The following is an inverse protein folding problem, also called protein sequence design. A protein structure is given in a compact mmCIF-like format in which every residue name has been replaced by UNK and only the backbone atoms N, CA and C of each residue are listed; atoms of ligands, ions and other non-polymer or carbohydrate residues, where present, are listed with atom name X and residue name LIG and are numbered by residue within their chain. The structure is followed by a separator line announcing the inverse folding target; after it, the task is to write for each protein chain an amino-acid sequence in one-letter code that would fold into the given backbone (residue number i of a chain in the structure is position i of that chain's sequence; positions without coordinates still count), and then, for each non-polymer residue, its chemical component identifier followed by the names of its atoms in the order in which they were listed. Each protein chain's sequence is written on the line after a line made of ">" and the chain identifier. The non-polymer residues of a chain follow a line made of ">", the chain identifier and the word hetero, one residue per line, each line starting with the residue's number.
data_IF_754032161950
#
_entry.id   IF_754032161950
#
_cell.length_a   1.000
_cell.length_b   1.000
_cell.length_c   1.000
_cell.angle_alpha   90.00
_cell.angle_beta   90.00
_cell.angle_gamma   90.00
#
_symmetry.space_group_name_H-M   'P 1'
#
loop_
_entity.id
_entity.type
_entity.pdbx_description
1 polymer ?
#
# COMPACT_ATOMS: atom_id res chain seq x y z
N UNK A 1 52.22 19.71 -46.68
CA UNK A 1 51.63 20.65 -46.34
C UNK A 1 51.16 21.01 -44.84
N UNK A 2 52.49 21.53 -44.03
CA UNK A 2 52.40 21.39 -42.58
C UNK A 2 52.61 23.28 -41.63
N UNK A 3 51.50 23.48 -41.18
CA UNK A 3 51.50 25.31 -41.03
C UNK A 3 51.85 25.01 -39.52
N UNK A 4 52.53 26.02 -38.64
CA UNK A 4 53.28 26.08 -37.64
C UNK A 4 52.32 26.78 -36.57
N UNK A 5 52.63 26.50 -35.34
CA UNK A 5 51.69 27.01 -34.48
C UNK A 5 52.23 28.26 -34.32
N UNK A 6 51.76 29.63 -33.60
CA UNK A 6 52.55 30.50 -33.24
C UNK A 6 51.84 31.39 -31.84
N UNK A 7 52.66 31.11 -30.96
CA UNK A 7 52.03 31.53 -29.25
C UNK A 7 52.45 32.85 -28.61
N UNK A 8 51.54 33.16 -28.35
CA UNK A 8 52.37 34.46 -27.37
C UNK A 8 51.16 34.71 -26.24
N UNK A 9 51.40 34.07 -25.33
CA UNK A 9 50.63 35.32 -24.14
C UNK A 9 52.10 36.07 -23.31
N UNK A 10 51.71 37.15 -22.31
CA UNK A 10 52.32 36.81 -21.09
C UNK A 10 51.19 37.59 -20.20
N UNK A 11 51.03 37.13 -18.48
CA UNK A 11 50.60 37.63 -17.52
C UNK A 11 49.64 38.71 -17.43
N UNK A 12 48.93 38.46 -16.07
CA UNK A 12 48.91 39.02 -14.85
C UNK A 12 49.33 40.17 -14.25
N UNK A 13 48.65 40.07 -13.05
CA UNK A 13 48.15 39.69 -11.83
C UNK A 13 47.06 40.81 -11.07
N UNK A 14 46.75 40.45 -10.27
CA UNK A 14 46.17 41.22 -8.48
C UNK A 14 44.72 41.38 -8.60
N UNK A 15 43.98 40.93 -7.70
CA UNK A 15 43.94 41.30 -6.26
C UNK A 15 43.11 42.42 -6.13
N UNK A 16 41.89 42.29 -5.03
CA UNK A 16 41.50 41.48 -3.67
C UNK A 16 39.80 42.08 -3.66
N UNK A 17 39.39 41.49 -3.02
CA UNK A 17 38.68 41.88 -1.26
C UNK A 17 37.20 42.69 -1.78
N UNK A 18 36.08 42.48 -1.71
CA UNK A 18 34.83 42.18 -0.93
C UNK A 18 33.89 41.00 -0.43
N UNK A 19 34.44 40.67 0.65
CA UNK A 19 33.92 41.08 2.22
C UNK A 19 32.45 41.62 1.52
N UNK A 20 31.38 40.23 1.60
CA UNK A 20 30.24 40.68 1.44
C UNK A 20 29.36 39.40 2.61
N UNK A 21 28.91 39.65 3.79
CA UNK A 21 28.65 39.09 5.04
C UNK A 21 27.27 37.93 4.42
N UNK A 22 27.27 36.64 5.20
CA UNK A 22 26.35 35.86 4.39
C UNK A 22 24.56 36.34 5.36
N UNK A 23 23.88 36.52 4.70
CA UNK A 23 22.38 37.19 5.47
C UNK A 23 22.27 35.49 6.85
N UNK A 24 21.96 35.79 7.80
CA UNK A 24 21.44 34.45 8.76
C UNK A 24 20.49 34.23 8.54
N UNK A 25 19.80 32.67 8.53
CA UNK A 25 18.70 32.28 8.56
C UNK A 25 18.03 32.92 9.48
N UNK A 26 16.88 33.07 9.45
CA UNK A 26 15.89 33.65 10.41
C UNK A 26 15.63 32.47 11.46
N UNK A 27 15.46 33.20 12.41
CA UNK A 27 15.51 32.12 13.87
C UNK A 27 14.61 31.06 13.74
N UNK A 28 14.59 30.03 14.31
CA UNK A 28 13.22 29.16 14.38
C UNK A 28 12.00 29.84 15.28
N UNK A 29 10.52 29.52 15.11
CA UNK A 29 9.72 29.73 15.69
C UNK A 29 9.94 29.39 17.17
N UNK A 30 9.45 30.68 17.97
CA UNK A 30 9.19 29.88 19.06
C UNK A 30 8.14 29.38 19.64
N UNK A 31 8.09 28.24 20.32
CA UNK A 31 7.36 27.14 20.80
C UNK A 31 6.40 27.86 21.65
N UNK A 32 5.11 28.01 21.14
CA UNK A 32 4.05 28.42 22.03
C UNK A 32 4.16 27.45 23.49
N UNK A 33 4.51 27.91 24.63
CA UNK A 33 4.37 28.01 26.06
C UNK A 33 3.27 26.75 26.36
N UNK A 34 3.27 25.77 27.49
CA UNK A 34 2.38 24.99 27.75
C UNK A 34 0.94 25.59 28.01
N UNK A 35 -0.11 24.86 27.21
CA UNK A 35 -1.64 25.76 27.54
C UNK A 35 -2.02 24.93 28.57
N UNK A 36 -2.94 25.61 29.54
CA UNK A 36 -3.38 25.94 30.71
C UNK A 36 -4.23 24.75 31.27
N UNK A 37 -3.61 24.17 32.20
CA UNK A 37 -4.42 23.08 32.89
C UNK A 37 -5.72 23.20 33.54
N UNK A 38 -6.67 22.79 32.27
CA UNK A 38 -8.19 22.71 32.75
C UNK A 38 -8.63 21.99 32.38
N UNK A 39 -9.44 20.67 32.31
CA UNK A 39 -10.30 19.95 33.52
C UNK A 39 -9.65 18.50 33.62
N UNK A 40 -9.43 18.27 34.70
CA UNK A 40 -8.87 17.01 35.25
C UNK A 40 -10.68 16.72 35.78
N UNK A 41 -11.68 16.07 35.43
CA UNK A 41 -12.64 15.78 35.34
C UNK A 41 -12.63 14.51 36.66
N UNK A 42 -12.26 14.61 37.75
CA UNK A 42 -12.33 13.60 38.91
C UNK A 42 -13.48 12.76 38.82
N UNK A 43 -13.46 11.58 37.92
CA UNK A 43 -14.21 11.09 37.99
C UNK A 43 -14.71 10.39 39.36
N UNK A 44 -16.32 10.74 39.80
CA UNK A 44 -16.45 9.92 41.29
C UNK A 44 -15.94 8.35 41.47
N UNK A 45 -15.01 8.22 41.95
CA UNK A 45 -14.42 7.19 42.44
C UNK A 45 -15.54 6.30 43.73
N UNK A 46 -16.61 5.92 43.18
CA UNK A 46 -17.58 5.27 43.92
C UNK A 46 -16.55 3.98 44.48
N UNK A 47 -16.22 3.75 45.37
CA UNK A 47 -15.79 2.49 46.09
C UNK A 47 -16.77 1.54 45.85
N UNK A 48 -16.69 0.60 44.47
CA UNK A 48 -17.47 -0.45 44.50
C UNK A 48 -17.34 -1.56 45.85
N UNK A 49 -17.58 -1.90 47.11
CA UNK A 49 -17.38 -2.93 47.92
C UNK A 49 -18.03 -4.30 46.57
N UNK A 50 -17.78 -4.70 46.35
CA UNK A 50 -18.32 -5.74 45.77
C UNK A 50 -18.53 -6.94 46.93
N UNK A 51 -19.87 -6.94 47.60
CA UNK A 51 -20.35 -7.80 48.26
C UNK A 51 -19.80 -9.25 47.78
N UNK A 52 -18.40 -10.00 48.63
CA UNK A 52 -18.16 -11.22 48.18
C UNK A 52 -19.46 -12.14 48.43
N UNK A 53 -19.97 -12.98 47.40
CA UNK A 53 -20.79 -13.47 47.93
C UNK A 53 -20.46 -14.95 49.44
N UNK A 54 -21.14 -14.47 50.36
CA UNK A 54 -20.68 -15.61 51.58
C UNK A 54 -20.76 -17.06 50.68
N UNK A 55 -19.53 -17.89 50.59
CA UNK A 55 -19.24 -19.00 50.53
C UNK A 55 -20.54 -20.11 51.26
N UNK A 56 -21.52 -20.15 50.54
CA UNK A 56 -22.70 -21.34 50.80
C UNK A 56 -22.00 -22.96 50.96
N UNK A 57 -22.26 -23.24 51.92
CA UNK A 57 -22.01 -24.58 52.33
C UNK A 57 -21.99 -25.45 50.77
N UNK A 58 -20.80 -25.99 50.18
CA UNK A 58 -20.27 -27.12 49.37
C UNK A 58 -21.69 -28.12 49.34
N UNK A 59 -22.49 -27.77 48.50
CA UNK A 59 -23.62 -28.70 47.38
C UNK A 59 -22.56 -29.87 46.87
N UNK A 60 -22.38 -30.79 46.92
CA UNK A 60 -21.97 -31.61 46.06
C UNK A 60 -22.19 -31.66 44.73
N UNK A 61 -20.80 -31.28 44.34
CA UNK A 61 -20.55 -31.56 42.78
C UNK A 61 -21.20 -33.28 42.60
N UNK A 62 -22.28 -33.27 41.64
CA UNK A 62 -22.47 -34.46 41.18
C UNK A 62 -21.48 -34.24 40.15
N UNK A 63 -20.42 -35.19 39.91
CA UNK A 63 -19.39 -35.24 38.59
C UNK A 63 -20.25 -35.74 37.77
N UNK A 64 -20.73 -34.96 36.74
CA UNK A 64 -21.35 -35.35 35.80
C UNK A 64 -20.14 -36.03 34.56
N UNK A 65 -19.85 -37.54 34.62
CA UNK A 65 -19.33 -37.98 33.91
C UNK A 65 -20.44 -38.11 32.46
N UNK A 66 -19.86 -37.18 31.71
CA UNK A 66 -20.66 -37.36 29.96
C UNK A 66 -20.50 -38.68 29.44
N UNK A 67 -21.37 -39.13 28.79
CA UNK A 67 -21.30 -40.53 27.94
C UNK A 67 -20.65 -40.29 26.83
N UNK A 68 -20.33 -41.36 26.20
CA UNK A 68 -18.82 -41.42 25.33
C UNK A 68 -20.00 -41.18 23.72
N UNK A 69 -21.34 -40.73 24.03
CA UNK A 69 -22.61 -40.67 22.68
C UNK A 69 -22.86 -38.88 23.14
N UNK A 70 -23.13 -38.27 24.10
CA UNK A 70 -23.13 -36.85 24.24
C UNK A 70 -21.73 -36.43 23.90
N UNK A 71 -20.45 -37.08 24.09
CA UNK A 71 -18.85 -36.36 23.11
C UNK A 71 -19.60 -36.42 22.10
N UNK A 72 -19.97 -37.30 20.90
CA UNK A 72 -19.87 -37.32 19.78
C UNK A 72 -21.16 -36.85 19.14
N UNK A 73 -22.40 -36.49 19.92
CA UNK A 73 -22.84 -35.51 19.93
C UNK A 73 -22.35 -34.23 19.64
N UNK A 74 -21.88 -33.42 20.66
CA UNK A 74 -21.00 -32.39 20.87
C UNK A 74 -20.04 -31.66 19.70
N UNK A 75 -18.87 -33.35 19.46
CA UNK A 75 -18.06 -32.38 17.97
C UNK A 75 -19.09 -32.73 17.19
N UNK A 76 -20.34 -33.06 16.69
CA UNK A 76 -21.07 -33.11 15.39
C UNK A 76 -21.55 -31.93 15.51
N UNK A 77 -21.77 -31.00 16.44
CA UNK A 77 -22.55 -29.71 16.74
C UNK A 77 -21.68 -29.08 16.54
N UNK A 78 -20.51 -29.05 16.91
CA UNK A 78 -19.22 -27.85 17.06
C UNK A 78 -18.76 -28.07 15.63
N UNK A 79 -18.73 -29.02 14.90
CA UNK A 79 -18.37 -29.25 13.20
C UNK A 79 -19.54 -28.63 12.61
N UNK A 80 -20.14 -29.03 12.56
CA UNK A 80 -21.43 -27.84 12.01
C UNK A 80 -21.47 -26.68 12.39
N UNK A 81 -21.51 -26.08 13.21
CA UNK A 81 -21.63 -24.62 13.57
C UNK A 81 -20.17 -24.05 12.48
N UNK A 82 -18.67 -24.57 13.20
CA UNK A 82 -17.72 -24.33 12.24
C UNK A 82 -17.90 -24.39 11.18
N UNK A 83 -18.82 -25.27 10.24
CA UNK A 83 -18.82 -25.32 8.76
C UNK A 83 -19.80 -24.27 8.37
N UNK A 84 -21.07 -23.88 9.26
CA UNK A 84 -22.27 -22.67 8.80
C UNK A 84 -21.22 -21.49 9.28
N UNK A 85 -20.10 -21.07 9.50
CA UNK A 85 -19.41 -19.83 9.76
C UNK A 85 -18.60 -20.09 8.65
N UNK A 86 -17.95 -20.96 8.42
CA UNK A 86 -16.93 -20.71 7.40
C UNK A 86 -17.68 -20.47 5.86
N UNK A 87 -19.12 -21.03 5.54
CA UNK A 87 -19.94 -20.69 4.26
C UNK A 87 -20.11 -19.26 4.64
N UNK A 88 -20.58 -18.38 5.54
CA UNK A 88 -21.07 -17.36 6.15
C UNK A 88 -19.86 -16.36 5.76
N UNK A 89 -18.37 -16.59 6.07
CA UNK A 89 -17.21 -15.91 5.28
C UNK A 89 -17.18 -16.14 4.11
N UNK A 90 -17.38 -17.53 3.32
CA UNK A 90 -17.22 -17.30 1.84
C UNK A 90 -18.01 -16.66 1.02
N UNK A 91 -19.35 -17.33 1.63
CA UNK A 91 -20.63 -15.82 1.13
C UNK A 91 -19.99 -14.53 0.99
N UNK A 92 -19.58 -14.18 2.54
CA UNK A 92 -19.48 -12.34 2.53
C UNK A 92 -18.01 -12.19 1.60
N UNK A 93 -17.42 -13.08 1.89
CA UNK A 93 -15.91 -12.65 0.61
C UNK A 93 -16.69 -12.66 -1.19
N UNK A 94 -17.37 -13.38 -0.90
CA UNK A 94 -17.85 -13.50 -2.68
C UNK A 94 -18.69 -12.35 -2.95
N UNK A 95 -19.41 -11.79 -1.96
CA UNK A 95 -20.60 -10.50 -1.80
C UNK A 95 -19.29 -9.39 -2.38
N UNK A 96 -18.58 -9.51 -1.49
CA UNK A 96 -17.41 -8.27 -1.37
C UNK A 96 -16.41 -7.67 -2.99
N UNK A 97 -16.43 -9.53 -3.17
CA UNK A 97 -15.81 -9.64 -4.74
C UNK A 97 -16.56 -8.81 -5.42
N UNK A 98 -17.85 -9.34 -5.78
CA UNK A 98 -19.17 -8.93 -6.31
C UNK A 98 -19.45 -7.43 -6.27
N UNK A 99 -19.09 -6.68 -5.18
CA UNK A 99 -19.02 -5.20 -4.85
C UNK A 99 -18.09 -4.59 -5.36
N UNK A 100 -16.60 -5.00 -5.80
CA UNK A 100 -16.07 -5.01 -6.30
C UNK A 100 -16.00 -4.48 -8.23
N UNK A 101 -16.71 -5.48 -8.63
CA UNK A 101 -16.94 -5.71 -9.90
C UNK A 101 -18.12 -4.87 -10.60
N UNK A 102 -19.40 -4.23 -9.22
CA UNK A 102 -20.54 -3.79 -9.63
C UNK A 102 -20.15 -2.72 -9.93
N UNK A 103 -19.10 -1.91 -9.44
CA UNK A 103 -19.30 -0.29 -9.82
C UNK A 103 -19.03 -0.32 -11.18
N UNK A 104 -19.13 -0.61 -12.66
CA UNK A 104 -19.61 -0.34 -13.90
C UNK A 104 -20.88 0.59 -14.32
N UNK A 105 -22.11 0.63 -13.41
CA UNK A 105 -22.82 1.14 -13.75
C UNK A 105 -23.04 3.00 -13.72
N UNK A 106 -22.13 3.34 -12.60
CA UNK A 106 -21.80 4.87 -12.98
C UNK A 106 -20.59 5.97 -12.84
N UNK A 107 -20.08 5.57 -14.12
CA UNK A 107 -19.26 6.61 -14.82
C UNK A 107 -17.89 6.60 -14.02
N UNK A 108 -17.52 5.78 -13.20
CA UNK A 108 -16.59 5.28 -12.18
C UNK A 108 -15.60 4.00 -12.66
N UNK A 109 -14.56 3.76 -13.18
CA UNK A 109 -14.46 2.56 -13.28
C UNK A 109 -13.86 2.03 -12.12
N UNK A 110 -13.94 1.39 -11.06
CA UNK A 110 -13.97 1.17 -9.75
C UNK A 110 -14.43 -0.71 -9.66
N UNK A 111 -13.31 -0.80 -10.72
CA UNK A 111 -13.04 -2.38 -10.63
C UNK A 111 -11.80 -2.29 -9.96
N UNK A 112 -11.84 -3.99 -8.85
CA UNK A 112 -10.54 -3.76 -7.72
C UNK A 112 -9.20 -3.18 -8.08
N UNK A 113 -8.86 -2.78 -9.62
CA UNK A 113 -8.11 -2.22 -10.06
C UNK A 113 -7.86 -0.74 -9.49
N UNK A 114 -8.66 -0.26 -9.57
CA UNK A 114 -8.63 1.11 -9.08
C UNK A 114 -8.45 0.94 -7.81
N UNK A 115 -8.59 0.45 -6.43
CA UNK A 115 -7.90 0.09 -5.17
C UNK A 115 -6.00 0.24 -5.82
N UNK A 116 -5.95 -0.01 -6.72
CA UNK A 116 -4.60 -0.51 -7.02
C UNK A 116 -4.02 0.69 -7.97
N UNK A 117 -4.79 1.64 -8.62
CA UNK A 117 -4.74 2.42 -10.05
C UNK A 117 -4.64 2.08 -10.66
N UNK A 118 -4.91 0.77 -11.32
CA UNK A 118 -4.43 0.11 -12.20
C UNK A 118 -5.81 0.46 -13.45
N UNK A 119 -5.68 0.56 -14.89
CA UNK A 119 -6.60 0.33 -15.63
C UNK A 119 -6.26 -0.35 -16.36
N UNK A 120 -6.50 -1.85 -16.82
CA UNK A 120 -6.33 -2.91 -17.97
C UNK A 120 -7.63 -2.73 -18.82
N UNK A 121 -7.13 -2.39 -20.50
CA UNK A 121 -8.08 -2.34 -21.48
C UNK A 121 -7.27 -3.80 -22.58
N UNK A 122 -7.91 -4.66 -23.43
CA UNK A 122 -7.52 -5.64 -24.05
C UNK A 122 -8.14 -4.58 -25.35
N UNK A 123 -7.16 -4.65 -26.25
CA UNK A 123 -7.32 -4.36 -27.52
C UNK A 123 -6.73 -4.86 -28.36
N UNK A 124 -7.22 -6.01 -29.67
CA UNK A 124 -6.86 -6.49 -30.54
C UNK A 124 -5.46 -7.50 -30.21
N UNK A 125 -5.33 -7.84 -29.47
CA UNK A 125 -4.53 -8.87 -28.53
C UNK A 125 -3.54 -8.39 -28.44
N UNK A 126 -3.62 -6.94 -27.34
CA UNK A 126 -2.73 -6.30 -26.77
C UNK A 126 -3.40 -5.88 -25.69
N UNK A 127 -2.58 -5.78 -24.57
CA UNK A 127 -3.18 -5.45 -22.99
C UNK A 127 -2.51 -3.75 -22.77
N UNK A 128 -3.42 -2.90 -22.70
CA UNK A 128 -3.05 -1.58 -22.87
C UNK A 128 -3.13 -1.36 -20.89
N UNK A 129 -2.58 -0.82 -20.23
CA UNK A 129 -2.40 -0.85 -18.67
C UNK A 129 -1.83 0.61 -18.11
N UNK A 130 -3.08 1.66 -17.81
CA UNK A 130 -2.34 2.52 -17.42
C UNK A 130 -2.49 2.69 -15.93
N UNK A 131 -1.39 3.02 -14.98
CA UNK A 131 -1.15 3.37 -13.91
C UNK A 131 -1.02 4.31 -13.21
N UNK A 132 -2.32 4.66 -12.58
CA UNK A 132 -1.95 6.31 -11.75
C UNK A 132 -2.55 6.30 -10.21
N UNK A 133 -0.99 6.34 -9.64
CA UNK A 133 -0.89 6.81 -8.24
C UNK A 133 -0.53 8.05 -7.51
N UNK A 134 -1.27 8.75 -7.12
CA UNK A 134 -1.53 10.38 -6.65
C UNK A 134 -1.68 11.11 -8.15
N UNK A 135 -0.32 11.79 -8.50
CA UNK A 135 0.02 12.55 -9.58
C UNK A 135 0.31 11.92 -10.49
N UNK A 136 1.46 10.72 -10.01
CA UNK A 136 2.06 9.80 -11.08
C UNK A 136 1.11 9.36 -12.10
N UNK A 137 1.76 8.83 -12.82
CA UNK A 137 1.01 8.48 -14.27
C UNK A 137 1.97 7.51 -15.08
N UNK A 138 1.45 6.19 -15.28
CA UNK A 138 2.10 5.49 -16.32
C UNK A 138 1.27 4.72 -17.28
N UNK A 139 1.47 4.36 -18.27
CA UNK A 139 0.75 3.83 -19.42
C UNK A 139 1.93 3.27 -20.21
N UNK A 140 1.74 1.99 -20.65
CA UNK A 140 2.49 1.22 -20.86
C UNK A 140 1.23 -0.39 -21.88
N UNK A 141 2.29 -0.59 -23.04
CA UNK A 141 1.22 -2.54 -23.32
C UNK A 141 2.39 -3.38 -23.11
N UNK A 142 1.21 -4.40 -23.27
CA UNK A 142 2.02 -5.36 -23.24
C UNK A 142 1.09 -6.23 -24.17
N UNK A 143 1.85 -6.91 -25.04
CA UNK A 143 1.65 -7.88 -26.32
C UNK A 143 1.91 -9.24 -25.73
N UNK A 144 1.14 -9.96 -25.97
CA UNK A 144 1.41 -11.67 -25.90
C UNK A 144 2.00 -12.51 -26.82
N UNK A 145 3.20 -12.62 -26.82
CA UNK A 145 3.75 -13.63 -28.38
C UNK A 145 4.16 -14.95 -27.97
N UNK A 146 3.99 -16.30 -28.29
CA UNK A 146 4.11 -17.20 -27.95
C UNK A 146 4.07 -17.28 -26.45
N UNK A 147 5.56 -17.56 -25.70
CA UNK A 147 5.59 -17.44 -24.22
C UNK A 147 6.22 -16.62 -23.50
N UNK A 148 6.16 -15.77 -24.34
CA UNK A 148 6.54 -14.20 -24.13
C UNK A 148 5.57 -13.03 -23.85
N UNK A 149 5.65 -12.27 -22.89
CA UNK A 149 5.07 -10.47 -22.92
C UNK A 149 6.23 -9.64 -24.00
N UNK A 150 5.57 -8.89 -24.47
CA UNK A 150 6.50 -7.71 -24.69
C UNK A 150 6.09 -6.51 -24.54
N UNK A 151 6.53 -5.54 -23.54
CA UNK A 151 6.07 -4.61 -23.09
C UNK A 151 6.49 -3.16 -23.96
N UNK A 152 5.97 -2.29 -23.78
CA UNK A 152 6.20 -0.87 -24.84
C UNK A 152 5.62 0.14 -23.52
N UNK A 153 6.81 0.99 -23.42
CA UNK A 153 5.52 2.29 -22.42
C UNK A 153 5.25 2.94 -24.15
N UNK A 154 4.41 3.44 -23.61
CA UNK A 154 3.54 4.57 -24.17
C UNK A 154 3.32 6.27 -23.50
N UNK A 155 3.63 6.50 -22.25
CA UNK A 155 3.78 7.42 -21.40
C UNK A 155 4.20 7.87 -20.01
N UNK A 156 4.35 8.45 -19.89
CA UNK A 156 4.70 8.29 -18.56
C UNK A 156 4.57 9.83 -18.31
N UNK A 157 4.25 10.32 -16.77
CA UNK A 157 4.70 11.73 -16.54
C UNK A 157 4.83 11.31 -14.91
N UNK A 158 5.58 12.79 -14.16
CA UNK A 158 6.26 13.00 -12.82
C UNK A 158 6.00 12.29 -11.95
N UNK A 159 7.67 11.48 -12.78
CA UNK A 159 8.46 10.44 -12.16
C UNK A 159 9.86 10.41 -13.01
N UNK A 160 11.10 10.06 -12.52
CA UNK A 160 12.05 9.68 -13.35
C UNK A 160 11.77 8.02 -13.12
N UNK A 161 11.54 7.75 -14.60
CA UNK A 161 11.80 6.19 -15.14
C UNK A 161 12.68 5.51 -15.50
N UNK A 162 13.10 4.29 -14.68
CA UNK A 162 14.50 3.45 -15.13
C UNK A 162 14.51 3.52 -16.18
N UNK A 163 15.81 3.35 -16.94
CA UNK A 163 16.12 2.97 -18.07
C UNK A 163 15.72 1.67 -18.65
N UNK A 164 15.21 0.90 -17.82
CA UNK A 164 15.03 -0.69 -18.58
C UNK A 164 13.18 -0.55 -18.82
N UNK A 165 12.31 0.00 -18.22
CA UNK A 165 11.39 0.54 -18.32
C UNK A 165 10.90 1.42 -19.51
N UNK A 166 11.48 2.49 -20.13
CA UNK A 166 11.57 3.51 -21.02
C UNK A 166 11.71 2.61 -22.42
N UNK A 167 12.78 1.68 -22.46
CA UNK A 167 12.77 0.62 -23.51
C UNK A 167 11.89 -0.12 -23.75
N UNK A 168 11.87 -1.25 -25.01
CA UNK A 168 11.11 -2.47 -25.29
C UNK A 168 11.64 -3.30 -24.56
N UNK A 169 10.78 -4.18 -23.72
CA UNK A 169 11.34 -5.13 -23.48
C UNK A 169 10.43 -6.31 -23.73
N UNK A 170 11.12 -7.91 -23.72
CA UNK A 170 10.33 -8.94 -23.67
C UNK A 170 11.00 -9.49 -22.60
N UNK A 171 9.91 -10.31 -21.69
CA UNK A 171 10.24 -11.29 -20.60
C UNK A 171 9.30 -12.18 -20.99
N UNK A 172 9.36 -13.74 -20.20
CA UNK A 172 8.89 -14.59 -20.38
C UNK A 172 7.21 -14.64 -19.37
N UNK A 173 6.30 -15.18 -19.82
CA UNK A 173 4.74 -14.79 -19.39
C UNK A 173 4.85 -15.52 -17.45
N UNK A 174 5.79 -16.44 -17.47
CA UNK A 174 5.95 -16.66 -15.69
C UNK A 174 6.13 -15.42 -14.85
N UNK A 175 7.26 -14.27 -15.55
CA UNK A 175 7.49 -13.42 -14.80
C UNK A 175 7.06 -12.10 -14.93
N UNK A 176 5.17 -11.99 -15.30
CA UNK A 176 4.24 -11.03 -15.24
C UNK A 176 4.25 -10.57 -14.08
N UNK A 177 4.10 -11.29 -13.02
CA UNK A 177 4.03 -10.66 -11.57
C UNK A 177 5.30 -10.09 -11.14
N UNK A 178 6.05 -10.82 -11.21
CA UNK A 178 7.33 -10.14 -10.92
C UNK A 178 7.74 -8.76 -11.50
N UNK A 179 7.44 -8.21 -12.87
CA UNK A 179 7.35 -7.59 -13.74
C UNK A 179 6.68 -6.16 -12.89
N UNK A 180 5.46 -6.60 -12.90
CA UNK A 180 4.42 -5.89 -12.18
C UNK A 180 4.86 -5.28 -11.23
N UNK A 181 5.08 -6.15 -9.99
CA UNK A 181 5.77 -5.83 -8.66
C UNK A 181 7.01 -4.64 -8.77
N UNK A 182 7.60 -4.68 -9.78
CA UNK A 182 8.66 -3.68 -10.34
C UNK A 182 8.07 -2.54 -10.03
N UNK A 183 6.95 -2.73 -11.30
CA UNK A 183 6.17 -1.86 -11.34
C UNK A 183 5.73 -0.55 -10.64
N UNK A 184 4.86 -1.50 -9.70
CA UNK A 184 4.41 -0.88 -8.40
C UNK A 184 5.45 -0.42 -7.84
N UNK A 185 6.52 -1.11 -7.27
CA UNK A 185 7.50 -0.43 -6.68
C UNK A 185 8.50 0.60 -7.00
N UNK A 186 8.40 1.27 -7.94
CA UNK A 186 8.64 2.19 -8.79
C UNK A 186 7.68 3.33 -8.88
N UNK A 187 6.39 3.04 -9.16
CA UNK A 187 5.26 3.88 -9.38
C UNK A 187 5.65 4.51 -7.09
N UNK A 188 5.88 3.71 -6.46
CA UNK A 188 5.39 3.68 -4.65
C UNK A 188 6.45 4.46 -4.35
N UNK A 189 7.79 3.77 -4.76
CA UNK A 189 9.02 4.08 -3.95
C UNK A 189 9.50 5.23 -4.26
N UNK A 190 9.29 5.85 -5.45
CA UNK A 190 9.79 7.32 -5.69
C UNK A 190 9.10 8.59 -5.15
#
# INVERSE_FOLDING_TARGET
>A
MILILSPYTPHCPYLSSLLYPLPLPPYPPTFPSPLPLIFLMKTPRKRITLKTPKRSTKTPIKVFKPQPSDINSLLKDLESHENKLLEKYKKENLYLRSLLNKGEVEGKDTSSLSLLGLDIKEINNEFIIKYKVEKKYLSFSLKPKDEFYIYKLKEHSEFELPNFLSEEISFEKQQVNKFFYKVMEIMIGN
#
